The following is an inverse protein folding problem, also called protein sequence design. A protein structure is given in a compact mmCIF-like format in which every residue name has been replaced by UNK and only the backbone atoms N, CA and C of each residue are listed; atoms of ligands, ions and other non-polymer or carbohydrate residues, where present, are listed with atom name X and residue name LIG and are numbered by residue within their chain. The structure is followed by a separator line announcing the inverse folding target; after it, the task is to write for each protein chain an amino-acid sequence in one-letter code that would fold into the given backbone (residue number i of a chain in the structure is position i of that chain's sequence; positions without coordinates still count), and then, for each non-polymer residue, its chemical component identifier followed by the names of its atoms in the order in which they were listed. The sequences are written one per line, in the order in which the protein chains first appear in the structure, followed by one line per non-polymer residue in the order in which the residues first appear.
data_IF_563031555649
#
_entry.id   IF_563031555649
#
_cell.length_a   1.000
_cell.length_b   1.000
_cell.length_c   1.000
_cell.angle_alpha   90.00
_cell.angle_beta   90.00
_cell.angle_gamma   90.00
#
_symmetry.space_group_name_H-M   'P 1'
#
loop_
_entity.id
_entity.type
_entity.pdbx_description
1 polymer ?
#
# COMPACT_ATOMS: atom_id res chain seq x y z
N UNK A 1 -6.37 35.08 -1.52
CA UNK A 1 -7.82 35.22 -2.01
C UNK A 1 -8.02 33.74 -0.30
N UNK A 2 -8.59 33.81 -0.02
CA UNK A 2 -9.17 33.11 1.64
C UNK A 2 -9.77 31.96 0.60
N UNK A 3 -10.22 30.79 1.22
CA UNK A 3 -10.78 29.57 0.89
C UNK A 3 -12.16 29.50 1.44
N UNK A 4 -12.24 30.66 2.55
CA UNK A 4 -13.29 30.99 3.24
C UNK A 4 -14.08 31.96 2.81
N UNK A 5 -13.64 32.96 1.34
CA UNK A 5 -14.59 33.73 1.39
C UNK A 5 -15.26 34.16 0.43
N UNK A 6 -15.62 32.53 -0.01
CA UNK A 6 -16.86 31.82 -1.00
C UNK A 6 -17.83 31.11 0.16
N UNK A 7 -17.97 31.35 1.23
CA UNK A 7 -18.97 30.24 1.70
C UNK A 7 -20.43 29.84 0.99
N UNK A 8 -21.13 30.36 0.34
CA UNK A 8 -21.77 30.35 -0.88
C UNK A 8 -21.80 29.57 -1.86
N UNK A 9 -20.69 28.92 -2.23
CA UNK A 9 -20.47 28.03 -3.13
C UNK A 9 -19.49 27.50 -3.22
N UNK A 10 -19.60 26.45 -1.70
CA UNK A 10 -18.77 25.11 -1.18
C UNK A 10 -19.89 24.32 -1.74
N UNK A 11 -19.37 23.17 -2.64
CA UNK A 11 -19.97 22.26 -3.42
C UNK A 11 -19.17 20.90 -2.25
N UNK A 12 -20.33 20.12 -1.77
CA UNK A 12 -19.77 18.61 -1.46
C UNK A 12 -18.74 18.26 -1.34
N UNK A 13 -18.60 17.99 -3.39
CA UNK A 13 -17.33 17.65 -3.83
C UNK A 13 -15.89 18.61 -3.11
N UNK A 14 -15.57 19.62 -2.86
CA UNK A 14 -14.79 20.14 -2.17
C UNK A 14 -14.82 19.99 -0.97
N UNK A 15 -15.54 19.55 -0.21
CA UNK A 15 -15.47 19.16 1.51
C UNK A 15 -15.21 18.05 1.23
N UNK A 16 -15.24 16.78 -0.11
CA UNK A 16 -14.71 15.24 0.42
C UNK A 16 -13.62 15.39 -0.21
N UNK A 17 -12.92 16.07 -1.29
CA UNK A 17 -11.56 16.44 -1.88
C UNK A 17 -10.49 17.16 -0.24
N UNK A 18 -11.26 17.73 0.09
CA UNK A 18 -10.30 18.14 1.73
C UNK A 18 -10.16 17.09 2.52
N UNK A 19 -11.30 16.65 3.12
CA UNK A 19 -11.18 15.39 3.87
C UNK A 19 -10.43 14.09 3.49
N UNK A 20 -10.97 14.19 2.28
CA UNK A 20 -9.99 12.80 1.12
C UNK A 20 -7.90 13.22 1.77
N UNK A 21 -7.80 14.53 1.74
CA UNK A 21 -6.47 15.08 1.67
C UNK A 21 -6.35 14.59 2.61
N UNK A 22 -6.33 15.45 3.47
CA UNK A 22 -6.50 14.99 5.35
C UNK A 22 -6.60 13.94 5.83
N UNK A 23 -7.19 12.92 5.50
CA UNK A 23 -7.34 11.66 6.17
C UNK A 23 -5.89 10.77 5.70
N UNK A 24 -6.12 11.16 4.01
CA UNK A 24 -4.58 10.43 3.28
C UNK A 24 -2.98 10.58 3.97
N UNK A 25 -3.47 12.24 4.54
CA UNK A 25 -1.92 12.89 5.35
C UNK A 25 -1.66 12.18 6.28
N UNK A 26 -2.51 11.60 7.64
CA UNK A 26 -2.67 11.08 8.52
C UNK A 26 -2.40 9.62 8.15
N UNK A 27 -3.38 8.82 7.47
CA UNK A 27 -3.35 7.38 7.37
C UNK A 27 -2.06 6.85 6.71
N UNK A 28 -1.40 7.56 5.85
CA UNK A 28 -0.23 7.15 4.79
C UNK A 28 1.49 6.83 6.00
N UNK A 29 1.19 8.16 6.99
CA UNK A 29 2.61 7.61 8.05
C UNK A 29 2.25 6.53 9.02
N UNK A 30 0.49 6.74 9.22
CA UNK A 30 0.17 5.80 10.81
C UNK A 30 0.41 4.53 9.74
N UNK A 31 -0.13 3.81 8.91
CA UNK A 31 0.07 2.53 8.10
C UNK A 31 1.74 1.98 8.19
N UNK A 32 2.79 2.88 7.55
CA UNK A 32 4.06 3.13 7.85
C UNK A 32 4.18 2.55 8.95
N UNK A 33 4.15 3.71 10.46
CA UNK A 33 4.45 3.25 11.63
C UNK A 33 3.63 2.44 11.82
N UNK A 34 2.94 1.76 11.66
CA UNK A 34 2.01 0.58 12.23
C UNK A 34 3.16 -0.53 11.40
N UNK A 35 3.74 -0.87 10.54
CA UNK A 35 4.17 -1.57 9.72
C UNK A 35 5.80 -1.75 10.65
N UNK A 36 6.41 -0.79 10.67
CA UNK A 36 7.50 -0.56 11.77
C UNK A 36 7.43 -1.30 13.03
N UNK A 37 6.15 -0.71 13.70
CA UNK A 37 6.34 -1.52 15.12
C UNK A 37 5.89 -2.72 15.14
N UNK A 38 5.02 -3.50 14.15
CA UNK A 38 5.18 -4.98 13.68
C UNK A 38 6.17 -5.35 12.89
N UNK A 39 7.62 -5.17 12.97
CA UNK A 39 8.76 -5.12 11.60
C UNK A 39 8.84 -7.10 12.01
N UNK A 40 9.08 -7.48 13.44
CA UNK A 40 9.48 -7.99 14.01
C UNK A 40 8.18 -9.63 13.58
N UNK A 41 7.05 -9.15 13.35
CA UNK A 41 6.10 -10.08 13.35
C UNK A 41 5.67 -10.27 11.95
N UNK A 42 6.26 -9.02 10.97
CA UNK A 42 6.41 -9.03 9.72
C UNK A 42 7.64 -10.03 8.91
N UNK A 43 9.07 -9.58 9.82
CA UNK A 43 9.75 -10.20 9.19
C UNK A 43 9.89 -11.89 9.42
N UNK A 44 9.40 -12.39 10.64
CA UNK A 44 9.06 -13.80 11.25
C UNK A 44 7.79 -14.18 9.63
N UNK A 45 6.88 -13.37 9.34
CA UNK A 45 5.61 -13.88 8.45
C UNK A 45 6.88 -14.15 7.30
N UNK A 46 7.10 -12.96 6.51
CA UNK A 46 7.85 -13.56 5.56
C UNK A 46 9.09 -14.57 5.38
N UNK A 47 9.75 -14.80 6.38
CA UNK A 47 10.41 -15.80 6.84
C UNK A 47 9.77 -17.49 6.66
N UNK A 48 8.70 -17.38 7.46
CA UNK A 48 7.72 -18.18 7.43
C UNK A 48 6.96 -18.29 5.19
N UNK A 49 6.86 -17.21 4.75
CA UNK A 49 6.40 -17.69 3.37
C UNK A 49 7.46 -17.83 2.48
N UNK A 50 8.94 -17.67 2.69
CA UNK A 50 9.98 -18.08 2.14
C UNK A 50 10.71 -19.43 2.67
N UNK A 51 9.84 -19.85 3.56
CA UNK A 51 10.19 -20.90 3.99
C UNK A 51 10.77 -22.43 2.80
N UNK A 52 11.81 -23.48 3.45
CA UNK A 52 11.77 -24.73 2.32
C UNK A 52 10.21 -25.50 2.19
N UNK A 53 9.32 -25.27 3.05
CA UNK A 53 8.17 -26.01 2.71
C UNK A 53 7.15 -25.01 1.30
N UNK A 54 7.49 -23.93 0.80
CA UNK A 54 6.73 -23.41 -0.25
C UNK A 54 7.83 -23.29 -1.33
N UNK A 55 8.93 -24.10 -1.43
CA UNK A 55 9.85 -23.88 -2.66
C UNK A 55 9.45 -24.72 -3.73
N UNK A 56 9.35 -23.92 -4.92
CA UNK A 56 8.80 -24.99 -6.24
C UNK A 56 9.87 -25.79 -5.95
N UNK A 57 9.11 -27.15 -6.25
CA UNK A 57 9.48 -28.72 -6.26
C UNK A 57 9.69 -29.24 -7.99
N UNK A 58 8.49 -28.25 -8.72
CA UNK A 58 8.58 -28.45 -10.16
C UNK A 58 8.59 -27.16 -10.71
N UNK A 59 9.08 -27.06 -12.39
CA UNK A 59 9.19 -26.24 -13.42
C UNK A 59 8.30 -25.04 -13.66
N UNK A 60 6.99 -26.28 -12.89
CA UNK A 60 5.58 -25.17 -13.68
C UNK A 60 5.07 -24.52 -12.33
N UNK A 61 5.83 -24.96 -11.57
CA UNK A 61 5.20 -24.57 -9.80
C UNK A 61 6.14 -22.98 -10.44
N UNK A 62 7.51 -23.55 -10.42
CA UNK A 62 8.45 -22.05 -10.55
C UNK A 62 8.05 -21.40 -11.52
N UNK A 63 7.22 -21.49 -12.98
CA UNK A 63 7.09 -20.61 -13.90
C UNK A 63 5.82 -19.83 -13.10
N UNK A 64 4.82 -20.51 -12.24
CA UNK A 64 3.90 -19.94 -11.69
C UNK A 64 4.28 -18.98 -11.07
N UNK A 65 4.85 -19.12 -10.07
CA UNK A 65 5.71 -17.97 -9.08
C UNK A 65 6.33 -17.15 -9.38
N UNK A 66 6.77 -17.65 -10.42
CA UNK A 66 7.77 -16.36 -11.36
C UNK A 66 6.53 -15.50 -11.68
N UNK A 67 5.46 -15.44 -12.39
CA UNK A 67 4.56 -14.39 -12.97
C UNK A 67 3.80 -13.94 -12.12
N UNK A 68 3.35 -14.42 -11.01
CA UNK A 68 3.18 -13.78 -10.02
C UNK A 68 3.73 -12.57 -8.95
N UNK A 69 5.30 -13.12 -8.56
CA UNK A 69 6.48 -11.91 -8.38
C UNK A 69 6.74 -11.16 -9.41
N UNK A 70 6.58 -11.87 -10.81
CA UNK A 70 6.75 -10.37 -11.87
C UNK A 70 5.32 -9.71 -11.89
N UNK A 71 3.94 -10.13 -11.84
CA UNK A 71 3.08 -8.96 -11.75
C UNK A 71 2.90 -7.92 -10.79
N UNK A 72 3.47 -8.74 -9.35
CA UNK A 72 3.54 -7.86 -8.10
C UNK A 72 5.06 -6.65 -8.32
N UNK A 73 5.92 -6.76 -9.34
CA UNK A 73 6.91 -5.94 -9.28
C UNK A 73 6.59 -5.36 -10.42
N UNK A 74 5.69 -5.33 -11.09
CA UNK A 74 4.84 -4.99 -12.34
C UNK A 74 3.68 -3.33 -11.91
N UNK A 75 2.88 -4.32 -10.81
CA UNK A 75 2.32 -2.98 -9.69
C UNK A 75 2.88 -2.52 -9.21
N UNK A 76 3.88 -2.42 -8.37
CA UNK A 76 4.62 -1.75 -7.79
C UNK A 76 5.29 -0.65 -8.45
N UNK A 77 6.11 -0.69 -9.81
CA UNK A 77 6.54 0.06 -10.76
C UNK A 77 5.43 1.09 -10.57
N UNK A 78 4.41 0.24 -11.08
CA UNK A 78 3.42 1.13 -12.14
C UNK A 78 2.77 2.18 -11.06
N UNK A 79 2.46 2.11 -9.95
CA UNK A 79 1.89 2.99 -8.76
C UNK A 79 2.82 3.57 -8.11
N UNK A 80 4.67 3.45 -8.11
CA UNK A 80 5.64 4.42 -7.55
C UNK A 80 6.10 5.11 -9.04
N UNK A 81 5.83 4.82 -10.08
CA UNK A 81 5.89 5.71 -11.48
C UNK A 81 4.82 6.74 -11.53
N UNK A 82 3.30 6.05 -11.26
CA UNK A 82 2.00 7.22 -10.93
C UNK A 82 2.17 7.96 -9.79
N UNK A 83 2.45 7.44 -8.68
CA UNK A 83 2.88 8.28 -7.69
C UNK A 83 3.82 9.88 -7.93
N UNK A 84 5.22 8.94 -8.50
CA UNK A 84 6.01 10.31 -8.91
C UNK A 84 5.27 11.19 -9.64
N UNK A 85 5.14 10.57 -11.35
CA UNK A 85 4.11 11.60 -12.06
C UNK A 85 3.52 12.62 -11.40
N UNK A 86 2.43 11.82 -10.30
CA UNK A 86 1.80 13.41 -9.60
C UNK A 86 2.22 13.91 -9.03
N UNK A 87 3.24 13.48 -8.30
CA UNK A 87 3.83 14.32 -7.27
C UNK A 87 4.94 15.43 -7.74
N UNK A 88 4.66 15.48 -9.04
CA UNK A 88 6.06 16.30 -9.92
C UNK A 88 4.58 17.22 -10.69
N UNK A 89 4.27 16.86 -11.43
CA UNK A 89 3.00 17.14 -12.16
C UNK A 89 2.27 18.05 -11.35
N UNK A 90 1.71 18.21 -9.85
CA UNK A 90 0.95 18.81 -9.13
C UNK A 90 1.52 20.34 -9.36
N UNK A 91 2.37 20.64 -8.49
CA UNK A 91 3.13 21.91 -8.47
C UNK A 91 3.28 22.76 -9.55
N UNK A 92 3.86 21.88 -10.75
CA UNK A 92 4.04 22.78 -11.85
C UNK A 92 2.65 23.32 -12.64
N UNK A 93 1.62 22.27 -12.90
CA UNK A 93 0.03 23.06 -12.90
C UNK A 93 -0.13 24.04 -12.07
N UNK A 94 -0.03 24.09 -10.40
CA UNK A 94 -0.19 25.04 -9.65
C UNK A 94 0.48 26.33 -10.32
N UNK A 95 1.93 26.45 -10.25
CA UNK A 95 2.73 27.17 -11.00
C UNK A 95 2.04 27.94 -12.33
N UNK A 96 1.83 27.13 -13.08
CA UNK A 96 1.57 27.30 -14.49
C UNK A 96 -0.03 28.43 -14.30
N UNK A 97 -1.05 28.01 -13.45
CA UNK A 97 -2.07 28.40 -12.79
C UNK A 97 -2.03 29.34 -12.01
N UNK A 98 -0.84 29.96 -11.49
CA UNK A 98 -0.43 31.27 -10.89
C UNK A 98 -1.20 31.07 -9.34
N UNK A 99 -1.16 29.87 -8.94
CA UNK A 99 -2.03 29.11 -7.63
C UNK A 99 -0.30 29.69 -6.50
N UNK A 100 -1.14 29.89 -5.34
CA UNK A 100 -0.41 30.37 -4.39
C UNK A 100 0.28 29.37 -3.09
N UNK A 101 -1.04 27.88 -3.49
CA UNK A 101 -0.63 26.50 -3.14
C UNK A 101 -0.38 25.38 -4.21
N UNK A 102 0.03 23.94 -4.32
CA UNK A 102 -0.58 23.10 -4.80
C UNK A 102 -1.77 22.48 -5.01
N UNK A 103 -1.73 22.33 -3.37
CA UNK A 103 -3.22 21.78 -3.14
C UNK A 103 -4.07 22.80 -2.26
N UNK A 104 -5.10 22.58 -2.33
CA UNK A 104 -6.40 23.49 -1.48
C UNK A 104 -6.00 23.29 -0.36
N UNK A 105 -5.70 24.07 0.58
CA UNK A 105 -5.37 24.34 2.19
C UNK A 105 -5.39 26.01 2.26
N UNK A 106 -5.27 25.68 3.98
CA UNK A 106 -5.74 27.01 4.62
C UNK A 106 -4.05 27.80 4.89
N UNK A 107 -3.77 28.79 4.32
CA UNK A 107 -2.03 29.15 4.17
C UNK A 107 -1.84 29.97 5.72
N UNK A 108 -1.16 30.26 6.19
CA UNK A 108 -1.32 30.85 8.16
C UNK A 108 -0.60 32.35 7.45
N UNK A 109 -1.18 33.45 7.93
CA UNK A 109 -0.96 34.44 7.94
C UNK A 109 0.37 35.02 7.63
N UNK A 110 1.34 34.65 8.97
CA UNK A 110 2.51 34.67 9.37
C UNK A 110 3.96 33.88 8.47
N UNK A 111 2.97 32.90 7.40
CA UNK A 111 4.14 32.31 6.26
C UNK A 111 3.94 33.03 5.49
N UNK A 112 4.79 33.24 4.69
CA UNK A 112 4.99 33.80 3.18
C UNK A 112 4.48 32.49 2.30
N UNK A 113 3.85 33.06 0.74
CA UNK A 113 3.17 31.78 0.25
C UNK A 113 4.44 30.94 -0.42
N UNK A 114 5.45 31.67 -0.64
CA UNK A 114 6.42 30.68 -1.49
C UNK A 114 6.68 30.05 -0.73
N UNK A 115 6.92 30.01 0.69
CA UNK A 115 7.87 29.13 1.86
C UNK A 115 6.35 28.05 1.90
N UNK A 116 5.39 28.33 2.25
CA UNK A 116 4.49 27.55 2.42
C UNK A 116 3.94 26.62 0.91
N UNK A 117 4.21 27.16 -0.42
CA UNK A 117 4.26 25.94 -1.35
C UNK A 117 5.09 24.94 -1.71
N UNK A 118 6.22 25.76 -0.85
CA UNK A 118 7.23 24.11 -1.06
C UNK A 118 7.26 23.31 0.40
N UNK A 119 6.81 23.63 1.20
CA UNK A 119 6.83 22.91 2.52
C UNK A 119 5.25 22.03 1.87
N UNK A 120 4.07 22.32 1.26
CA UNK A 120 3.50 21.86 0.93
C UNK A 120 4.14 20.95 -0.54
N UNK A 121 4.50 21.11 -1.10
CA UNK A 121 5.06 20.27 -2.02
C UNK A 121 5.99 19.01 -1.26
N UNK A 122 6.96 19.64 -0.63
CA UNK A 122 7.20 18.10 0.04
C UNK A 122 6.99 17.52 0.93
N UNK A 123 6.03 18.04 1.67
CA UNK A 123 4.71 17.21 2.65
C UNK A 123 4.18 16.36 1.70
N UNK A 124 3.63 16.54 0.56
CA UNK A 124 2.98 16.37 -0.50
C UNK A 124 3.92 14.69 -0.88
N UNK A 125 4.67 14.74 -1.65
CA UNK A 125 6.34 14.13 -1.50
C UNK A 125 6.11 12.51 -0.77
N UNK A 126 6.61 13.41 0.50
CA UNK A 126 6.42 12.68 1.95
C UNK A 126 5.12 11.54 2.06
N UNK A 127 4.21 12.23 1.76
CA UNK A 127 3.34 11.20 1.74
C UNK A 127 2.67 10.18 0.97
N UNK A 128 3.04 10.93 -0.61
CA UNK A 128 2.72 9.72 -1.23
C UNK A 128 4.39 8.43 -1.12
N UNK A 129 5.57 9.28 -0.77
CA UNK A 129 6.64 8.01 -0.36
C UNK A 129 5.87 7.41 0.82
N UNK A 130 5.42 7.61 1.54
CA UNK A 130 4.62 6.72 2.80
C UNK A 130 3.78 5.67 2.21
N UNK A 131 2.74 6.20 0.85
CA UNK A 131 1.73 5.63 0.68
C UNK A 131 2.74 4.26 -0.47
N UNK A 132 3.20 4.50 -1.29
CA UNK A 132 4.06 3.63 -1.88
C UNK A 132 4.93 2.52 -1.19
N UNK A 133 5.36 3.13 0.35
CA UNK A 133 6.04 1.71 1.03
C UNK A 133 4.92 0.60 1.88
N UNK A 134 3.99 1.29 2.21
CA UNK A 134 3.13 0.36 3.04
C UNK A 134 2.31 -0.29 1.63
N UNK A 135 2.25 0.50 0.47
CA UNK A 135 1.08 -0.43 -0.41
C UNK A 135 2.21 -1.62 -1.37
N UNK A 136 3.26 -1.26 -1.05
CA UNK A 136 4.72 -2.34 -1.41
C UNK A 136 4.45 -3.92 -0.66
N UNK A 137 4.68 -2.87 0.26
CA UNK A 137 4.84 -4.22 1.30
C UNK A 137 3.39 -4.64 1.50
N UNK A 138 2.22 -4.46 1.37
CA UNK A 138 1.32 -5.45 1.46
C UNK A 138 0.71 -5.62 0.46
N UNK A 139 1.28 -5.38 -1.10
CA UNK A 139 1.35 -6.33 -2.37
C UNK A 139 2.04 -7.13 -1.97
N UNK A 140 3.55 -7.17 -1.59
CA UNK A 140 4.25 -8.19 -1.24
C UNK A 140 3.62 -9.49 -0.37
N UNK A 141 3.04 -9.06 0.74
CA UNK A 141 2.51 -9.98 1.42
C UNK A 141 1.56 -10.92 0.61
N UNK A 142 0.34 -10.37 0.30
CA UNK A 142 -0.56 -10.64 -0.46
C UNK A 142 0.15 -11.63 -1.44
N UNK A 143 1.05 -11.65 -2.35
CA UNK A 143 1.75 -12.39 -3.17
C UNK A 143 2.14 -13.39 -3.30
N UNK A 144 2.78 -13.36 -1.91
CA UNK A 144 3.45 -14.53 -1.42
C UNK A 144 2.29 -15.01 -0.56
N UNK A 145 1.37 -15.02 0.12
CA UNK A 145 0.15 -15.25 0.69
C UNK A 145 -0.84 -16.35 -0.39
N UNK A 146 -0.51 -15.87 -1.67
CA UNK A 146 -1.30 -16.33 -2.92
C UNK A 146 -0.42 -17.50 -3.42
N UNK A 147 0.74 -17.35 -3.96
CA UNK A 147 1.36 -18.08 -3.55
C UNK A 147 1.88 -19.70 -2.79
N UNK A 148 2.07 -19.49 -1.65
CA UNK A 148 1.26 -20.27 -0.35
C UNK A 148 -0.02 -21.27 -0.64
N UNK A 149 -1.11 -20.60 -0.95
CA UNK A 149 -2.30 -21.32 -1.05
C UNK A 149 -2.36 -21.75 -2.38
N UNK A 150 -1.83 -21.44 -2.96
CA UNK A 150 -1.59 -22.11 -4.38
C UNK A 150 -0.60 -23.28 -4.23
N UNK A 151 0.26 -23.71 -3.86
CA UNK A 151 1.04 -24.77 -3.49
C UNK A 151 0.51 -25.49 -2.17
N UNK A 152 0.18 -25.05 -1.27
CA UNK A 152 -0.56 -25.78 -0.58
C UNK A 152 -1.93 -26.67 -1.15
N UNK A 153 -2.50 -25.86 -1.90
CA UNK A 153 -3.52 -26.57 -2.63
C UNK A 153 -3.52 -27.80 -3.72
N UNK A 154 -2.00 -27.75 -4.24
CA UNK A 154 -1.40 -28.40 -5.55
C UNK A 154 -1.19 -29.95 -4.36
N UNK A 155 -0.24 -29.53 -3.06
CA UNK A 155 0.04 -30.86 -2.43
C UNK A 155 -1.04 -31.60 -1.82
N UNK A 156 -2.24 -30.68 -1.32
CA UNK A 156 -3.22 -31.56 -1.18
C UNK A 156 -4.09 -32.18 -2.24
N UNK A 157 -3.96 -31.86 -3.52
CA UNK A 157 -4.52 -32.36 -4.59
C UNK A 157 -3.55 -33.70 -4.76
N UNK A 158 -2.33 -33.97 -4.55
CA UNK A 158 -1.32 -34.67 -4.71
C UNK A 158 -1.30 -35.63 -3.36
N UNK A 159 -1.88 -35.57 -2.61
CA UNK A 159 -2.34 -36.71 -1.46
C UNK A 159 -2.95 -37.83 -1.98
N UNK A 160 -2.65 -38.05 -1.99
CA UNK A 160 -3.33 -39.81 -2.15
C UNK A 160 -4.08 -40.48 -1.12
N UNK A 161 -4.26 -39.96 -0.14
CA UNK A 161 -4.44 -40.26 1.53
C UNK A 161 -5.32 -39.43 1.99
N UNK A 162 -6.40 -38.55 1.22
CA UNK A 162 -7.14 -37.84 2.06
C UNK A 162 -7.47 -38.63 3.33
N UNK A 163 -7.96 -39.41 3.88
CA UNK A 163 -8.57 -39.76 5.35
C UNK A 163 -7.07 -39.53 6.31
N UNK A 164 -5.96 -39.57 6.08
CA UNK A 164 -5.13 -39.25 6.94
C UNK A 164 -4.77 -37.78 7.60
N UNK A 165 -5.23 -36.95 6.45
CA UNK A 165 -5.47 -35.64 6.57
C UNK A 165 -6.59 -34.93 7.65
N UNK A 166 -7.98 -35.74 6.88
CA UNK A 166 -9.06 -35.82 7.68
C UNK A 166 -9.05 -35.96 9.07
N UNK A 167 -8.20 -37.11 9.24
CA UNK A 167 -7.76 -37.42 10.70
C UNK A 167 -6.69 -36.66 11.48
N UNK A 168 -5.89 -36.09 11.05
CA UNK A 168 -5.19 -34.90 11.66
C UNK A 168 -5.65 -33.81 11.90
N UNK A 169 -6.72 -33.27 10.90
CA UNK A 169 -7.60 -32.58 11.14
C UNK A 169 -8.91 -32.50 11.81
N UNK A 170 -9.65 -33.38 12.45
CA UNK A 170 -10.33 -34.14 13.36
C UNK A 170 -9.69 -33.64 14.56
N UNK A 171 -8.17 -34.34 14.83
CA UNK A 171 -7.50 -34.58 15.63
C UNK A 171 -7.00 -33.14 16.34
N UNK A 172 -6.14 -32.12 15.38
CA UNK A 172 -6.11 -30.74 15.99
C UNK A 172 -7.34 -30.26 16.35
N UNK A 173 -8.58 -30.35 15.79
CA UNK A 173 -9.69 -29.75 15.81
C UNK A 173 -10.27 -29.90 17.69
N UNK A 174 -10.32 -31.33 18.06
CA UNK A 174 -10.67 -31.86 19.29
C UNK A 174 -9.99 -30.72 20.15
N UNK A 175 -8.30 -30.82 20.14
CA UNK A 175 -7.51 -30.58 21.26
C UNK A 175 -7.26 -29.10 21.15
N UNK A 176 -8.28 -28.02 19.98
CA UNK A 176 -8.53 -26.72 20.13
C UNK A 176 -9.93 -26.38 20.65
N UNK A 177 -10.76 -27.25 21.61
CA UNK A 177 -11.33 -26.98 22.22
C UNK A 177 -12.02 -27.52 23.69
#
# INVERSE_FOLDING_TARGET
MYLYDKRETLTVADFNSVMFIHTTNVTNPMMVACIFLNSEHLHAMICQLESAAFQPNSHKEYLYIYEWKRSGYFIKKLFYGVNGFLCSFLPIIAILQGKTAPLTTYIPPWIHWRVYFWFQSTVTVYNSTMASIYVSILCTLLIEAIIQVACLKERLESIEDRRCLEECIDHYSEITT
#
